data_IF_496454005176
#
_entry.id   IF_496454005176
#
_cell.length_a   1.000
_cell.length_b   1.000
_cell.length_c   1.000
_cell.angle_alpha   90.00
_cell.angle_beta   90.00
_cell.angle_gamma   90.00
#
_symmetry.space_group_name_H-M   'P 1'
#
loop_
_entity.id
_entity.type
_entity.pdbx_description
1 polymer ?
#
# COMPACT_ATOMS: atom_id res chain seq x y z
N UNK A 1 -5.18 -7.54 -11.81
CA UNK A 1 -5.51 -6.72 -10.55
C UNK A 1 -6.14 -7.76 -9.39
N UNK A 2 -6.92 -8.62 -10.25
CA UNK A 2 -7.83 -9.76 -9.34
C UNK A 2 -6.50 -11.11 -8.26
N UNK A 3 -5.35 -11.14 -9.20
CA UNK A 3 -4.55 -12.41 -8.22
C UNK A 3 -3.80 -11.13 -6.79
N UNK A 4 -3.08 -10.00 -7.23
CA UNK A 4 -2.93 -9.30 -6.08
C UNK A 4 -3.94 -8.99 -5.05
N UNK A 5 -5.02 -8.76 -5.32
CA UNK A 5 -6.29 -8.92 -4.01
C UNK A 5 -6.32 -10.04 -3.46
N UNK A 6 -6.16 -11.02 -3.55
CA UNK A 6 -6.41 -12.44 -3.12
C UNK A 6 -5.14 -12.37 -2.50
N UNK A 7 -4.15 -12.23 -2.82
CA UNK A 7 -2.75 -12.76 -1.65
C UNK A 7 -3.28 -11.94 -0.62
N UNK A 8 -3.59 -10.54 -0.77
CA UNK A 8 -3.63 -9.63 0.48
C UNK A 8 -4.75 -9.94 1.27
N UNK A 9 -5.46 -10.59 0.71
CA UNK A 9 -6.82 -11.00 1.60
C UNK A 9 -6.55 -12.27 2.00
N UNK A 10 -5.68 -13.25 2.03
CA UNK A 10 -5.40 -14.24 2.11
C UNK A 10 -4.36 -14.00 3.55
N UNK A 11 -3.32 -13.10 3.41
CA UNK A 11 -2.27 -12.49 4.41
C UNK A 11 -3.30 -12.01 5.68
N UNK A 12 -4.18 -10.82 5.30
CA UNK A 12 -4.74 -10.37 6.32
C UNK A 12 -5.60 -11.47 7.24
N UNK A 13 -6.40 -12.52 6.66
CA UNK A 13 -6.58 -13.09 7.34
C UNK A 13 -6.35 -14.07 7.99
N UNK A 14 -4.62 -14.29 7.47
CA UNK A 14 -4.09 -15.37 8.60
C UNK A 14 -3.14 -14.83 9.74
N UNK A 15 -3.19 -13.29 9.64
CA UNK A 15 -2.26 -12.55 10.25
C UNK A 15 -3.39 -12.04 11.79
N UNK A 16 -4.59 -12.18 11.10
CA UNK A 16 -5.98 -12.35 12.39
C UNK A 16 -6.04 -13.24 13.04
N UNK A 17 -6.05 -14.20 12.12
CA UNK A 17 -6.49 -15.41 13.11
C UNK A 17 -4.94 -16.45 13.19
N UNK A 18 -4.02 -15.29 13.51
CA UNK A 18 -2.83 -16.27 13.95
C UNK A 18 -2.20 -16.53 15.26
N UNK A 19 -3.23 -15.73 15.95
CA UNK A 19 -2.96 -16.74 17.45
C UNK A 19 -3.77 -18.33 17.65
N UNK A 20 -4.92 -18.14 16.63
CA UNK A 20 -5.65 -19.70 16.91
C UNK A 20 -4.96 -21.02 15.78
N UNK A 21 -4.44 -20.16 14.68
CA UNK A 21 -3.50 -21.48 13.99
C UNK A 21 -2.19 -21.59 14.58
N UNK A 22 -1.28 -20.56 15.51
CA UNK A 22 -0.15 -20.77 16.66
C UNK A 22 -0.76 -22.07 17.27
N UNK A 23 -1.59 -21.94 18.05
CA UNK A 23 -2.01 -22.83 19.24
C UNK A 23 -2.84 -24.19 18.77
N UNK A 24 -3.10 -24.26 17.38
CA UNK A 24 -3.83 -24.96 16.62
C UNK A 24 -2.88 -26.50 16.34
N UNK A 25 -2.34 -27.29 17.04
CA UNK A 25 -1.80 -28.80 15.82
C UNK A 25 -2.59 -29.65 15.34
N UNK A 26 -2.55 -29.76 13.92
CA UNK A 26 -3.38 -30.69 13.23
C UNK A 26 -2.19 -31.78 13.11
N UNK A 27 -3.15 -33.06 13.26
CA UNK A 27 -2.90 -34.28 13.48
C UNK A 27 -3.49 -35.29 12.36
N UNK A 28 -3.44 -36.23 11.62
CA UNK A 28 -3.84 -37.24 11.07
C UNK A 28 -5.54 -37.72 12.20
N UNK A 29 -6.78 -37.94 11.83
CA UNK A 29 -7.74 -38.68 12.15
C UNK A 29 -7.76 -39.83 12.11
N UNK A 30 -7.86 -40.72 12.87
CA UNK A 30 -7.64 -42.16 12.75
C UNK A 30 -8.21 -42.81 11.57
N UNK A 31 -9.41 -41.78 10.66
CA UNK A 31 -9.96 -42.43 9.56
C UNK A 31 -9.32 -42.35 8.58
N UNK A 32 -7.68 -41.37 8.53
CA UNK A 32 -7.14 -40.96 7.64
C UNK A 32 -6.16 -42.79 7.53
N UNK A 33 -6.45 -43.18 5.92
CA UNK A 33 -5.60 -43.63 5.03
C UNK A 33 -4.34 -43.79 5.46
N UNK A 34 -3.98 -43.92 6.79
CA UNK A 34 -2.19 -44.06 6.92
C UNK A 34 -1.29 -44.83 5.74
N UNK A 35 -1.49 -45.85 5.89
CA UNK A 35 -0.69 -46.62 5.15
C UNK A 35 -0.43 -46.01 3.47
N UNK A 36 -1.85 -46.15 2.93
CA UNK A 36 -1.93 -45.92 1.44
C UNK A 36 -1.22 -44.29 0.89
N UNK A 37 -1.42 -43.38 1.61
CA UNK A 37 -1.09 -41.73 0.77
C UNK A 37 -0.06 -41.25 2.41
N UNK A 38 0.60 -42.26 2.71
CA UNK A 38 2.03 -41.69 3.84
C UNK A 38 2.57 -40.41 3.08
N UNK A 39 2.79 -40.87 1.81
CA UNK A 39 3.54 -40.10 1.13
C UNK A 39 3.04 -38.28 0.44
N UNK A 40 1.57 -38.46 0.73
CA UNK A 40 0.72 -37.15 0.55
C UNK A 40 0.40 -36.77 1.86
N UNK A 41 0.35 -37.42 3.21
CA UNK A 41 -0.03 -36.90 4.23
C UNK A 41 1.72 -36.15 4.68
N UNK A 42 2.66 -36.71 4.47
CA UNK A 42 4.11 -36.23 4.87
C UNK A 42 4.54 -34.49 3.88
N UNK A 43 3.76 -34.41 2.70
CA UNK A 43 4.11 -33.35 1.73
C UNK A 43 2.71 -32.41 2.76
N UNK A 44 1.83 -32.69 2.86
CA UNK A 44 0.69 -31.75 3.32
C UNK A 44 1.18 -31.19 4.83
N UNK A 45 1.62 -32.20 5.87
CA UNK A 45 2.21 -32.22 6.82
C UNK A 45 3.51 -30.86 7.23
N UNK A 46 4.20 -30.84 5.63
CA UNK A 46 5.50 -30.48 5.68
C UNK A 46 5.80 -28.85 6.06
N UNK A 47 6.07 -28.40 7.33
CA UNK A 47 6.28 -26.93 7.69
C UNK A 47 7.67 -26.63 7.75
N UNK A 48 8.54 -27.26 6.49
CA UNK A 48 9.84 -27.16 6.28
C UNK A 48 9.28 -26.46 5.02
N UNK A 49 9.65 -24.76 4.83
CA UNK A 49 10.16 -24.37 3.90
C UNK A 49 10.77 -24.52 3.05
N UNK A 50 9.99 -24.31 1.42
CA UNK A 50 11.19 -24.71 -0.01
C UNK A 50 12.41 -24.65 0.00
N UNK A 51 13.26 -25.37 -0.07
CA UNK A 51 14.93 -25.06 -0.20
C UNK A 51 15.07 -23.89 -0.82
N UNK A 52 14.50 -22.99 -2.16
CA UNK A 52 14.69 -21.69 -2.46
C UNK A 52 14.29 -20.85 -1.44
N UNK A 53 13.37 -20.96 -0.71
CA UNK A 53 13.42 -19.76 0.73
C UNK A 53 14.15 -20.34 1.82
N UNK A 54 14.67 -21.34 2.08
CA UNK A 54 15.66 -21.33 2.71
C UNK A 54 16.90 -20.53 2.41
N UNK A 55 17.41 -20.84 1.58
CA UNK A 55 18.44 -19.92 1.00
C UNK A 55 18.55 -18.62 0.82
N UNK A 56 16.81 -18.17 0.59
CA UNK A 56 16.30 -16.41 0.68
C UNK A 56 16.80 -16.04 2.19
N UNK A 57 16.18 -16.99 3.28
CA UNK A 57 16.13 -16.88 4.71
C UNK A 57 17.57 -16.35 5.02
N UNK A 58 18.52 -17.71 4.62
CA UNK A 58 19.78 -17.39 5.28
C UNK A 58 20.46 -16.42 4.53
N UNK A 59 20.15 -16.08 3.90
CA UNK A 59 20.95 -14.88 2.70
C UNK A 59 20.05 -13.76 3.55
N UNK A 60 19.22 -13.51 3.66
CA UNK A 60 18.80 -12.59 4.79
C UNK A 60 19.27 -11.69 6.00
N UNK A 61 19.01 -13.33 6.54
CA UNK A 61 20.04 -13.46 7.88
C UNK A 61 21.57 -12.56 7.93
N UNK A 62 22.29 -13.31 6.82
CA UNK A 62 23.62 -13.15 6.93
C UNK A 62 23.98 -11.40 6.10
N UNK A 63 22.64 -10.52 5.69
CA UNK A 63 22.88 -9.71 5.15
C UNK A 63 22.30 -8.37 6.45
N UNK A 64 21.69 -8.81 7.28
CA UNK A 64 21.02 -8.19 8.53
C UNK A 64 22.25 -8.47 9.60
N UNK A 65 22.85 -9.62 9.57
CA UNK A 65 24.23 -9.87 10.63
C UNK A 65 25.41 -8.84 10.04
N UNK A 66 25.81 -8.59 8.38
CA UNK A 66 26.89 -7.41 8.21
C UNK A 66 26.15 -6.22 8.17
N UNK A 67 24.78 -5.81 8.19
CA UNK A 67 24.43 -4.57 8.42
C UNK A 67 24.68 -3.85 10.09
N UNK A 68 23.88 -4.92 11.18
CA UNK A 68 24.52 -4.91 12.79
C UNK A 68 25.99 -4.52 12.96
N UNK A 69 27.16 -5.31 11.96
CA UNK A 69 28.55 -5.00 12.13
C UNK A 69 28.76 -3.47 11.95
N UNK A 70 28.01 -2.30 11.05
CA UNK A 70 28.31 -1.75 10.30
C UNK A 70 28.29 -0.40 11.82
N UNK A 71 29.36 0.28 11.83
CA UNK A 71 29.39 1.09 12.98
C UNK A 71 28.38 2.58 13.29
N UNK A 72 27.78 2.74 12.06
CA UNK A 72 26.38 3.14 11.98
C UNK A 72 25.60 2.49 12.63
N UNK A 73 25.15 3.23 13.25
CA UNK A 73 24.00 2.53 14.54
C UNK A 73 22.69 3.47 13.65
N UNK A 74 22.00 2.80 12.48
CA UNK A 74 20.57 3.40 12.24
C UNK A 74 19.90 3.52 13.36
N UNK A 75 18.96 4.10 12.67
CA UNK A 75 17.55 4.30 13.50
C UNK A 75 17.37 2.96 13.80
N UNK A 76 16.67 3.14 15.54
CA UNK A 76 15.73 1.91 15.94
C UNK A 76 14.80 1.88 15.41
N UNK A 77 13.98 0.54 15.69
CA UNK A 77 13.26 0.06 14.69
C UNK A 77 11.46 0.46 15.69
N UNK A 78 11.56 1.12 16.60
CA UNK A 78 10.15 2.03 17.22
C UNK A 78 10.82 3.43 16.63
N UNK A 79 11.77 4.30 15.96
CA UNK A 79 11.70 5.22 15.34
C UNK A 79 11.84 4.98 14.04
N UNK A 80 11.82 4.17 13.40
CA UNK A 80 11.67 3.52 12.17
C UNK A 80 10.39 3.07 11.14
N UNK A 81 9.57 2.76 12.12
CA UNK A 81 8.17 2.79 12.40
C UNK A 81 7.14 3.59 12.45
N UNK A 82 7.69 4.74 13.40
CA UNK A 82 7.28 6.17 13.83
C UNK A 82 7.38 6.65 12.07
N UNK A 83 8.84 6.94 11.84
CA UNK A 83 9.20 7.68 10.25
C UNK A 83 7.98 6.62 9.24
N UNK A 84 8.23 5.43 9.44
CA UNK A 84 6.53 5.22 8.06
C UNK A 84 5.75 5.12 8.54
N UNK A 85 5.37 5.44 10.03
CA UNK A 85 3.71 5.94 9.88
C UNK A 85 3.82 7.10 9.35
N UNK A 86 4.30 8.70 9.67
CA UNK A 86 4.53 9.22 9.32
C UNK A 86 4.66 9.46 7.13
N UNK A 87 5.54 9.11 6.93
CA UNK A 87 6.25 9.30 5.73
C UNK A 87 4.50 9.18 4.50
N UNK A 88 3.66 8.18 4.59
CA UNK A 88 2.63 8.48 4.04
C UNK A 88 2.04 10.17 4.00
N UNK A 89 1.86 10.02 5.32
CA UNK A 89 0.93 11.70 5.08
C UNK A 89 1.41 12.57 4.37
N UNK A 90 2.89 12.39 4.84
CA UNK A 90 4.00 14.14 4.59
C UNK A 90 4.27 13.35 2.73
N UNK A 91 4.22 12.32 2.23
CA UNK A 91 4.06 12.18 1.07
C UNK A 91 3.00 12.53 0.38
N UNK A 92 1.62 12.26 0.71
CA UNK A 92 0.53 12.93 0.47
C UNK A 92 0.00 14.24 0.12
N UNK A 93 1.26 14.84 1.39
CA UNK A 93 1.05 16.66 1.61
C UNK A 93 1.56 16.83 0.77
N UNK A 94 3.00 16.60 0.64
CA UNK A 94 3.84 16.96 -0.75
C UNK A 94 3.31 16.55 -2.25
N UNK A 95 2.35 15.58 -2.37
CA UNK A 95 2.22 15.28 -3.80
C UNK A 95 0.62 16.47 -4.11
N UNK A 96 0.02 16.80 -3.04
CA UNK A 96 -0.94 17.89 -3.03
C UNK A 96 -0.72 19.21 -3.96
N UNK A 97 0.67 19.39 -3.46
CA UNK A 97 1.25 20.49 -4.01
C UNK A 97 1.84 20.75 -4.97
N UNK A 98 1.84 19.50 -5.48
CA UNK A 98 2.86 19.00 -7.04
C UNK A 98 1.29 19.40 -8.04
N UNK A 99 2.53 20.01 -9.06
CA UNK A 99 1.33 20.18 -10.43
C UNK A 99 1.69 18.87 -11.03
N UNK A 100 0.27 17.77 -10.88
CA UNK A 100 1.07 16.20 -11.42
C UNK A 100 0.41 16.61 -13.10
N UNK A 101 1.33 17.53 -13.42
CA UNK A 101 1.27 18.01 -14.87
C UNK A 101 0.12 18.67 -15.64
N UNK A 102 -0.71 18.98 -14.72
CA UNK A 102 -2.02 20.32 -14.67
C UNK A 102 -1.46 21.53 -14.54
N UNK A 103 -2.50 22.51 -14.92
CA UNK A 103 -2.17 23.69 -14.68
C UNK A 103 -2.01 24.57 -13.67
N UNK A 104 -2.68 23.33 -12.20
CA UNK A 104 -3.32 23.76 -10.97
C UNK A 104 -2.84 22.63 -10.13
N UNK A 105 -2.36 23.12 -9.06
CA UNK A 105 -2.40 21.67 -8.24
C UNK A 105 -3.48 21.41 -7.33
N UNK A 106 -3.66 20.29 -6.64
CA UNK A 106 -4.57 19.63 -6.31
C UNK A 106 -5.42 20.48 -5.00
N UNK A 107 -4.42 20.93 -4.36
CA UNK A 107 -4.87 21.81 -2.86
C UNK A 107 -5.45 23.29 -3.56
N UNK A 108 -4.85 23.72 -4.36
CA UNK A 108 -5.36 25.12 -5.30
C UNK A 108 -6.81 24.56 -6.25
N UNK A 109 -7.43 23.30 -6.66
CA UNK A 109 -8.25 23.12 -7.20
C UNK A 109 -9.48 22.90 -5.90
N UNK A 110 -8.93 22.27 -4.60
CA UNK A 110 -9.87 22.58 -3.84
C UNK A 110 -9.86 23.90 -3.15
N UNK A 111 -8.70 25.02 -2.97
CA UNK A 111 -9.00 26.09 -2.60
C UNK A 111 -9.70 27.00 -3.62
N UNK A 112 -10.29 26.38 -4.21
CA UNK A 112 -10.62 27.93 -5.45
C UNK A 112 -9.99 28.52 -5.85
N UNK A 113 -10.49 29.37 -7.03
CA UNK A 113 -9.86 30.14 -7.74
C UNK A 113 -8.54 31.36 -7.11
N UNK A 114 -9.82 31.65 -5.90
CA UNK A 114 -8.76 32.50 -4.92
C UNK A 114 -7.33 32.27 -4.54
N UNK A 115 -6.67 31.08 -4.25
CA UNK A 115 -5.88 30.43 -4.14
C UNK A 115 -4.54 30.47 -5.02
N UNK A 116 -5.09 30.53 -6.14
CA UNK A 116 -3.57 30.16 -7.27
C UNK A 116 -2.55 30.93 -6.88
N UNK A 117 -1.16 30.28 -6.44
CA UNK A 117 -0.40 30.95 -6.18
C UNK A 117 0.58 30.85 -7.81
N UNK A 118 0.44 30.46 -8.59
CA UNK A 118 1.24 30.53 -10.24
C UNK A 118 0.47 31.61 -10.82
N UNK A 119 -0.40 32.75 -10.46
CA UNK A 119 -0.92 34.15 -11.10
C UNK A 119 -1.39 33.47 -12.39
N UNK A 120 -1.95 32.59 -12.97
CA UNK A 120 -2.32 32.11 -13.72
C UNK A 120 -4.49 32.15 -13.52
N UNK A 121 -4.72 33.71 -13.38
CA UNK A 121 -6.24 33.30 -13.59
C UNK A 121 -6.71 32.93 -14.88
N UNK A 122 -6.66 32.11 -15.62
CA UNK A 122 -7.52 31.65 -16.73
C UNK A 122 -8.36 31.25 -16.41
N UNK A 123 -9.56 32.03 -17.01
CA UNK A 123 -10.97 31.35 -16.62
C UNK A 123 -11.43 30.00 -15.84
N UNK A 124 -11.54 29.29 -15.18
CA UNK A 124 -11.47 28.17 -15.31
C UNK A 124 -13.46 27.83 -15.72
N UNK A 125 -12.71 27.34 -17.13
CA UNK A 125 -14.21 26.95 -18.01
C UNK A 125 -14.81 26.11 -17.16
N UNK A 126 -15.93 26.35 -15.99
CA UNK A 126 -16.70 26.24 -15.15
C UNK A 126 -17.33 24.95 -16.08
N UNK A 127 -17.33 23.77 -15.79
CA UNK A 127 -17.83 22.33 -16.72
C UNK A 127 -18.96 22.82 -16.66
N UNK A 128 -20.19 23.18 -17.75
CA UNK A 128 -21.14 23.39 -18.02
C UNK A 128 -22.09 22.95 -16.54
N UNK A 129 -22.39 23.26 -15.62
CA UNK A 129 -23.44 22.83 -14.73
C UNK A 129 -25.12 22.58 -15.52
N UNK A 130 -24.65 20.87 -15.95
CA UNK A 130 -25.37 20.09 -16.79
C UNK A 130 -27.00 20.80 -16.75
N UNK A 131 -27.01 20.94 -18.17
CA UNK A 131 -28.01 21.59 -18.60
C UNK A 131 -29.26 20.94 -18.55
N UNK A 132 -30.02 21.10 -17.96
CA UNK A 132 -31.10 20.32 -17.99
C UNK A 132 -31.93 20.06 -18.88
N UNK A 133 -31.34 18.44 -18.49
CA UNK A 133 -32.68 16.88 -19.11
C UNK A 133 -33.52 17.38 -18.49
N UNK A 134 -34.31 18.15 -19.00
CA UNK A 134 -35.79 18.15 -19.17
C UNK A 134 -36.47 16.58 -19.36
N UNK A 135 -37.09 16.26 -18.76
CA UNK A 135 -38.18 15.47 -18.74
C UNK A 135 -37.92 14.31 -20.33
N UNK A 136 -37.41 13.13 -19.62
CA UNK A 136 -38.10 12.04 -19.71
C UNK A 136 -38.23 10.98 -19.04
N UNK A 137 -39.98 11.64 -18.69
CA UNK A 137 -41.09 10.30 -18.63
C UNK A 137 -40.77 9.32 -19.22
N UNK A 138 -40.42 8.31 -19.48
CA UNK A 138 -41.06 6.46 -19.74
C UNK A 138 -40.44 5.62 -18.92
N UNK A 139 -41.38 4.97 -17.59
CA UNK A 139 -41.59 3.38 -18.03
C UNK A 139 -40.37 2.86 -16.64
N UNK A 140 -40.76 2.48 -15.60
CA UNK A 140 -40.98 1.12 -15.33
C UNK A 140 -40.01 0.02 -15.44
N UNK A 141 -38.74 -0.35 -14.36
CA UNK A 141 -39.32 -1.42 -14.57
C UNK A 141 -38.04 -2.26 -13.15
N UNK A 142 -38.99 -2.65 -11.37
CA UNK A 142 -38.57 -2.83 -10.70
C UNK A 142 -37.41 -4.56 -10.74
N UNK A 143 -36.25 -4.14 -10.13
CA UNK A 143 -35.88 -5.47 -9.34
C UNK A 143 -34.72 -4.84 -8.05
N UNK A 144 -35.54 -5.44 -7.01
CA UNK A 144 -34.77 -5.35 -5.42
C UNK A 144 -34.01 -6.62 -5.92
N UNK A 145 -32.29 -6.34 -5.46
CA UNK A 145 -31.76 -7.67 -4.59
C UNK A 145 -31.11 -6.76 -3.57
N UNK A 146 -31.31 -7.23 -2.66
CA UNK A 146 -30.86 -6.95 -1.35
C UNK A 146 -29.90 -7.89 -0.72
N UNK A 147 -28.51 -7.64 -0.85
CA UNK A 147 -27.60 -8.51 0.19
C UNK A 147 -26.59 -7.38 1.02
N UNK A 148 -27.00 -7.83 1.95
CA UNK A 148 -26.14 -7.17 3.20
C UNK A 148 -24.55 -7.64 3.00
N UNK A 149 -23.53 -6.77 3.30
CA UNK A 149 -22.51 -7.08 4.02
C UNK A 149 -21.36 -6.09 3.62
N UNK A 150 -21.24 -5.35 5.12
CA UNK A 150 -20.14 -4.54 5.50
C UNK A 150 -18.84 -4.11 4.60
N UNK A 151 -18.78 -3.33 4.11
CA UNK A 151 -17.54 -2.69 3.33
C UNK A 151 -17.47 -0.92 4.51
N UNK A 152 -16.59 -1.59 5.07
CA UNK A 152 -15.78 -0.47 6.25
C UNK A 152 -14.69 -0.59 5.17
N UNK A 153 -14.81 0.38 3.84
CA UNK A 153 -14.28 1.27 3.04
C UNK A 153 -13.04 1.89 3.86
N UNK A 154 -11.74 1.79 3.59
CA UNK A 154 -10.92 2.47 4.63
C UNK A 154 -10.92 4.22 4.14
N UNK A 155 -11.42 4.87 5.00
CA UNK A 155 -12.22 6.37 5.32
C UNK A 155 -10.43 6.70 5.17
N UNK A 156 -10.38 7.49 3.80
CA UNK A 156 -8.61 8.24 3.63
C UNK A 156 -9.17 9.53 4.86
N UNK A 157 -8.90 10.13 6.03
CA UNK A 157 -8.32 11.01 7.02
C UNK A 157 -8.28 12.31 6.00
N UNK A 158 -9.95 13.05 5.93
CA UNK A 158 -10.08 14.52 5.17
C UNK A 158 -10.09 15.66 6.77
N UNK A 159 -8.35 15.69 6.89
CA UNK A 159 -8.62 16.57 8.01
C UNK A 159 -8.83 18.00 7.37
N UNK A 160 -9.77 18.53 7.93
CA UNK A 160 -9.88 20.09 7.78
C UNK A 160 -9.02 20.85 8.32
N UNK A 161 -8.57 21.12 7.87
CA UNK A 161 -7.30 22.66 8.35
C UNK A 161 -7.22 23.81 7.76
N UNK A 162 -7.68 25.08 8.69
CA UNK A 162 -7.52 26.35 7.84
C UNK A 162 -6.15 26.83 7.77
N UNK A 163 -6.42 27.63 6.27
CA UNK A 163 -5.00 28.20 5.88
C UNK A 163 -4.63 29.68 6.62
N UNK A 164 -3.03 29.37 7.22
CA UNK A 164 -2.25 30.85 7.97
C UNK A 164 -0.94 31.24 7.33
N UNK A 165 -0.85 31.74 6.45
CA UNK A 165 0.43 32.23 5.40
C UNK A 165 1.72 32.48 6.36
N UNK A 166 2.86 31.31 5.90
CA UNK A 166 3.92 32.27 5.80
C UNK A 166 4.80 31.52 4.90
N UNK A 167 5.34 32.45 3.75
CA UNK A 167 5.73 32.16 2.59
C UNK A 167 7.20 32.09 3.51
N UNK A 168 8.28 30.89 2.68
CA UNK A 168 9.88 30.98 2.10
C UNK A 168 10.32 29.80 1.62
N UNK A 169 11.04 30.31 0.14
CA UNK A 169 11.32 29.79 -1.01
C UNK A 169 12.31 28.17 -0.57
N UNK A 170 12.30 27.45 -0.88
CA UNK A 170 13.71 26.48 -1.04
C UNK A 170 13.49 26.13 -2.35
N UNK A 171 14.49 26.15 -3.46
CA UNK A 171 14.94 26.10 -4.65
C UNK A 171 15.53 24.39 -5.28
N UNK A 172 14.99 24.09 -6.56
CA UNK A 172 15.40 22.58 -7.08
C UNK A 172 15.68 21.36 -7.01
N UNK A 173 15.30 20.70 -7.00
CA UNK A 173 16.00 18.69 -6.54
C UNK A 173 16.70 18.42 -7.52
N UNK A 174 18.03 18.48 -7.00
CA UNK A 174 19.50 18.21 -7.15
C UNK A 174 19.05 16.67 -7.17
N UNK A 175 19.15 15.55 -7.98
CA UNK A 175 19.29 14.31 -8.06
C UNK A 175 20.34 13.65 -7.03
N UNK A 176 19.72 13.57 -5.51
CA UNK A 176 20.59 13.25 -4.76
C UNK A 176 21.30 11.53 -5.11
N UNK A 177 22.67 11.30 -4.90
CA UNK A 177 22.92 9.94 -5.42
C UNK A 177 22.19 8.33 -4.22
N UNK A 178 22.50 7.14 -4.51
CA UNK A 178 21.58 6.53 -3.74
C UNK A 178 22.34 6.22 -2.26
N UNK A 179 21.60 6.51 -1.30
CA UNK A 179 21.85 6.10 0.28
C UNK A 179 22.69 4.97 -0.08
N UNK A 180 24.05 5.04 0.72
CA UNK A 180 24.88 3.72 1.16
C UNK A 180 24.00 2.99 2.10
N UNK A 181 23.40 1.94 1.99
CA UNK A 181 22.28 0.82 2.57
C UNK A 181 20.84 0.53 2.15
N UNK A 182 20.45 1.30 1.51
CA UNK A 182 19.86 0.73 0.18
C UNK A 182 19.61 0.06 -0.95
N UNK A 183 19.23 -1.41 -0.92
CA UNK A 183 19.18 -1.44 -2.70
C UNK A 183 18.81 -0.97 -3.66
N UNK A 184 19.66 -0.42 -4.67
CA UNK A 184 18.59 -0.34 -5.57
C UNK A 184 17.48 -0.32 -6.59
N UNK A 185 16.23 -0.34 -6.74
CA UNK A 185 15.23 -0.64 -6.84
C UNK A 185 15.37 -1.41 -7.91
N UNK A 186 16.02 -1.41 -8.64
CA UNK A 186 16.50 -2.08 -9.72
C UNK A 186 16.58 -3.61 -9.90
N UNK A 187 17.57 -3.71 -8.90
CA UNK A 187 18.20 -4.79 -7.91
C UNK A 187 16.51 -5.29 -7.64
N UNK A 188 15.63 -4.97 -6.28
CA UNK A 188 14.41 -5.22 -6.16
C UNK A 188 13.76 -5.73 -7.03
N UNK A 189 13.31 -4.90 -8.34
CA UNK A 189 12.68 -5.16 -9.42
C UNK A 189 13.71 -6.76 -9.62
N UNK A 190 14.36 -6.45 -9.72
CA UNK A 190 15.02 -8.15 -10.81
C UNK A 190 15.01 -9.04 -9.63
N UNK A 191 15.13 -9.33 -8.07
CA UNK A 191 14.57 -10.11 -7.38
C UNK A 191 13.22 -10.16 -7.22
N UNK A 192 12.55 -9.37 -7.40
CA UNK A 192 11.10 -9.84 -7.72
C UNK A 192 10.40 -10.72 -8.70
N UNK A 193 11.54 -10.86 -9.58
CA UNK A 193 10.70 -10.88 -11.02
C UNK A 193 11.83 -11.74 -11.63
N UNK A 194 12.91 -12.43 -11.42
CA UNK A 194 13.54 -13.44 -11.78
C UNK A 194 14.63 -14.41 -10.76
N UNK A 195 14.34 -13.94 -9.20
CA UNK A 195 14.75 -14.78 -8.36
C UNK A 195 16.12 -14.91 -8.49
N UNK A 196 16.73 -14.04 -9.18
CA UNK A 196 18.34 -13.58 -9.55
C UNK A 196 18.94 -12.30 -9.17
#
# INVERSE_FOLDING_TARGET
MAELTTDQTITSQLGEAGELFRSTVAFPTPQFPGVKSQNILDALLRSKFEPNIEDWVKEGEDIAARQRKTTSRGLSESERNELWQWAPGAANSAARRQTWGGDYTRAEMQGGIENVVTGLRRQLVEPPEGEDEEDAEDDEDEYEVTDEEGEEGGAMDIEKQQPKPESKSIPETQTAPPTPGLMPLASIHKFMTTGR
#
